data_IF_401384513650
#
_entry.id   IF_401384513650
#
_cell.length_a   1.000
_cell.length_b   1.000
_cell.length_c   1.000
_cell.angle_alpha   90.00
_cell.angle_beta   90.00
_cell.angle_gamma   90.00
#
_symmetry.space_group_name_H-M   'P 1'
#
loop_
_entity.id
_entity.type
_entity.pdbx_description
1 polymer ?
#
# COMPACT_ATOMS: atom_id res chain seq x y z
N UNK A 1 -8.85 -8.18 -20.60
CA UNK A 1 -9.03 -8.05 -19.40
C UNK A 1 -10.54 -6.84 -19.69
N UNK A 2 -11.35 -7.67 -18.73
CA UNK A 2 -12.77 -7.04 -18.91
C UNK A 2 -13.56 -7.03 -17.80
N UNK A 3 -14.69 -6.75 -17.54
CA UNK A 3 -15.32 -6.74 -15.92
C UNK A 3 -15.99 -8.53 -15.55
N UNK A 4 -16.16 -9.17 -16.26
CA UNK A 4 -16.24 -10.47 -15.70
C UNK A 4 -14.82 -11.16 -15.27
N UNK A 5 -13.79 -10.76 -16.23
CA UNK A 5 -12.28 -11.38 -15.58
C UNK A 5 -11.98 -10.47 -14.31
N UNK A 6 -12.22 -9.58 -14.65
CA UNK A 6 -11.96 -8.41 -12.80
C UNK A 6 -12.79 -9.44 -11.84
N UNK A 7 -13.75 -9.71 -11.79
CA UNK A 7 -14.93 -9.94 -11.18
C UNK A 7 -14.47 -11.67 -11.03
N UNK A 8 -14.19 -12.01 -11.85
CA UNK A 8 -13.26 -13.50 -11.79
C UNK A 8 -12.36 -13.93 -10.55
N UNK A 9 -11.46 -12.86 -11.04
CA UNK A 9 -10.23 -12.06 -10.10
C UNK A 9 -10.47 -12.04 -8.55
N UNK A 10 -11.18 -11.10 -8.34
CA UNK A 10 -11.82 -10.33 -7.14
C UNK A 10 -12.17 -11.56 -6.36
N UNK A 11 -13.14 -12.47 -6.69
CA UNK A 11 -13.59 -13.71 -6.42
C UNK A 11 -12.84 -14.45 -5.72
N UNK A 12 -11.55 -14.93 -6.47
CA UNK A 12 -10.42 -15.90 -6.11
C UNK A 12 -9.63 -15.09 -4.52
N UNK A 13 -9.69 -13.42 -5.13
CA UNK A 13 -8.91 -13.17 -3.79
C UNK A 13 -9.87 -13.03 -2.65
N UNK A 14 -11.18 -13.30 -3.00
CA UNK A 14 -11.75 -13.28 -1.48
C UNK A 14 -11.96 -14.73 -0.97
N UNK A 15 -12.07 -15.61 -1.63
CA UNK A 15 -11.78 -16.76 -1.21
C UNK A 15 -10.65 -17.15 -0.80
N UNK A 16 -9.74 -16.78 -0.84
CA UNK A 16 -8.48 -17.27 0.31
C UNK A 16 -8.58 -15.88 1.04
N UNK A 17 -9.50 -15.45 1.61
CA UNK A 17 -9.37 -14.62 3.13
C UNK A 17 -9.15 -13.03 3.06
N UNK A 18 -8.71 -12.53 2.09
CA UNK A 18 -8.33 -11.12 1.97
C UNK A 18 -9.63 -10.75 1.72
N UNK A 19 -9.33 -9.27 2.62
CA UNK A 19 -10.86 -8.45 2.59
C UNK A 19 -10.97 -7.42 1.85
N UNK A 20 -9.62 -6.69 1.40
CA UNK A 20 -9.33 -5.40 0.44
C UNK A 20 -8.18 -6.00 -0.51
N UNK A 21 -8.66 -4.54 -1.70
CA UNK A 21 -7.59 -4.68 -2.63
C UNK A 21 -6.76 -3.66 -2.99
N UNK A 22 -5.93 -3.63 -3.87
CA UNK A 22 -4.91 -1.89 -3.66
C UNK A 22 -4.94 -2.59 -5.38
N UNK A 23 -5.19 -1.84 -6.26
CA UNK A 23 -4.79 -1.14 -7.82
C UNK A 23 -4.33 0.02 -8.00
N UNK A 24 -3.40 -0.32 -8.81
CA UNK A 24 -2.65 0.81 -9.46
C UNK A 24 -3.28 1.86 -10.17
N UNK A 25 -4.42 1.23 -10.94
CA UNK A 25 -5.36 2.48 -11.55
C UNK A 25 -6.92 1.83 -11.36
N UNK A 26 -7.72 3.25 -11.52
CA UNK A 26 -9.18 2.64 -10.90
C UNK A 26 -10.44 2.29 -11.84
N UNK A 27 -9.70 2.50 -13.25
CA UNK A 27 -10.29 1.76 -14.30
C UNK A 27 -9.23 1.14 -15.19
N UNK A 28 -10.09 0.43 -16.08
CA UNK A 28 -9.08 -0.20 -17.48
C UNK A 28 -9.97 -0.27 -18.53
N UNK A 29 -9.76 0.53 -19.90
CA UNK A 29 -10.56 0.66 -20.92
C UNK A 29 -12.23 1.53 -20.22
N UNK A 30 -13.27 0.85 -20.07
CA UNK A 30 -14.70 0.69 -19.70
C UNK A 30 -14.58 0.40 -18.53
N UNK A 31 -13.89 -0.63 -18.07
CA UNK A 31 -13.92 -1.06 -16.90
C UNK A 31 -13.47 -0.52 -15.39
N UNK A 32 -14.78 -0.15 -14.57
CA UNK A 32 -14.37 1.19 -13.24
C UNK A 32 -14.00 -0.63 -12.40
N UNK A 33 -13.10 -0.51 -11.90
CA UNK A 33 -12.62 -1.00 -10.29
C UNK A 33 -13.59 -1.26 -9.31
N UNK A 34 -13.50 -0.09 -8.90
CA UNK A 34 -14.24 0.13 -7.33
C UNK A 34 -15.17 -0.93 -6.79
N UNK A 35 -16.36 -0.80 -8.28
CA UNK A 35 -17.47 -0.89 -8.11
C UNK A 35 -17.80 -2.64 -7.99
N UNK A 36 -16.37 -3.18 -8.90
CA UNK A 36 -16.48 -4.85 -9.01
C UNK A 36 -15.36 -5.12 -7.91
N UNK A 37 -14.65 -4.49 -7.53
CA UNK A 37 -14.28 -4.58 -5.65
C UNK A 37 -15.39 -5.10 -4.86
N UNK A 38 -16.08 -4.23 -4.92
CA UNK A 38 -17.22 -3.65 -3.73
C UNK A 38 -18.35 -4.93 -3.88
N UNK A 39 -18.43 -5.18 -5.36
CA UNK A 39 -19.30 -6.15 -5.28
C UNK A 39 -19.26 -7.58 -5.24
N UNK A 40 -17.91 -7.85 -4.85
CA UNK A 40 -17.13 -8.98 -4.12
C UNK A 40 -17.06 -9.04 -2.84
N UNK A 41 -17.60 -7.70 -1.72
CA UNK A 41 -17.73 -7.78 -0.50
C UNK A 41 -15.98 -7.02 -0.07
N UNK A 42 -14.91 -6.83 -1.32
CA UNK A 42 -14.26 -6.29 -1.13
C UNK A 42 -14.07 -4.69 -0.70
N UNK A 43 -12.86 -4.37 -0.01
CA UNK A 43 -12.56 -3.10 0.43
C UNK A 43 -11.65 -2.15 -0.43
N UNK A 44 -11.76 -1.17 -1.51
CA UNK A 44 -11.17 -0.68 -2.26
C UNK A 44 -10.07 0.32 -2.07
N UNK A 45 -8.83 0.17 -2.22
CA UNK A 45 -8.12 1.26 -2.18
C UNK A 45 -7.45 1.63 -3.73
N UNK A 46 -8.06 2.47 -4.13
CA UNK A 46 -7.86 2.68 -5.99
C UNK A 46 -6.64 3.57 -6.25
N UNK A 47 -5.92 3.33 -6.88
CA UNK A 47 -4.89 4.18 -7.62
C UNK A 47 -5.15 4.76 -8.47
N UNK A 48 -4.54 6.45 -8.52
CA UNK A 48 -4.81 7.09 -9.72
C UNK A 48 -2.76 7.34 -9.88
N UNK A 49 -2.70 6.65 -11.61
CA UNK A 49 -1.59 6.83 -12.21
C UNK A 49 -0.61 8.20 -12.39
N UNK A 50 -0.93 9.04 -11.43
CA UNK A 50 -0.08 10.12 -12.22
C UNK A 50 1.80 9.88 -12.19
N UNK A 51 2.08 11.06 -12.74
CA UNK A 51 1.52 11.50 -14.43
C UNK A 51 1.48 11.07 -15.64
N UNK A 52 0.90 9.80 -15.68
CA UNK A 52 0.17 8.56 -17.07
C UNK A 52 -0.48 9.78 -17.68
N UNK A 53 -0.99 9.67 -18.58
CA UNK A 53 -1.65 10.49 -20.00
C UNK A 53 -3.12 10.13 -19.24
N UNK A 54 -3.21 9.32 -18.77
CA UNK A 54 -4.96 8.91 -18.10
C UNK A 54 -4.92 9.21 -16.92
N UNK A 55 -4.10 9.81 -16.08
CA UNK A 55 -4.40 9.86 -14.94
C UNK A 55 -5.71 10.50 -14.36
N UNK A 56 -6.33 11.35 -15.42
CA UNK A 56 -7.43 12.55 -15.27
C UNK A 56 -8.56 11.53 -15.66
N UNK A 57 -8.30 10.48 -15.95
CA UNK A 57 -9.50 9.84 -16.40
C UNK A 57 -9.74 8.64 -14.91
N UNK A 58 -8.96 8.06 -14.88
CA UNK A 58 -8.43 7.34 -13.33
C UNK A 58 -8.65 8.03 -12.25
N UNK A 59 -8.37 9.64 -11.88
CA UNK A 59 -9.15 10.39 -10.92
C UNK A 59 -10.45 10.60 -10.82
N UNK A 60 -11.17 10.46 -12.12
CA UNK A 60 -12.73 11.06 -12.46
C UNK A 60 -13.15 9.20 -11.75
N UNK A 61 -12.69 8.52 -11.79
CA UNK A 61 -12.84 7.16 -12.10
C UNK A 61 -12.77 6.91 -10.33
N UNK A 62 -11.85 7.19 -9.29
CA UNK A 62 -11.21 7.02 -8.39
C UNK A 62 -12.40 7.76 -7.58
N UNK A 63 -12.76 9.24 -8.04
CA UNK A 63 -13.63 9.71 -7.19
C UNK A 63 -14.96 9.13 -7.07
N UNK A 64 -15.25 8.75 -8.27
CA UNK A 64 -17.04 8.26 -8.67
C UNK A 64 -17.04 7.29 -7.83
N UNK A 65 -16.23 6.69 -7.89
CA UNK A 65 -16.00 5.13 -6.87
C UNK A 65 -16.16 5.26 -5.30
N UNK A 66 -15.14 5.96 -5.11
CA UNK A 66 -15.35 6.82 -3.58
C UNK A 66 -16.69 7.33 -3.30
N UNK A 67 -17.49 8.24 -4.26
CA UNK A 67 -18.95 8.70 -3.85
C UNK A 67 -19.58 7.87 -3.99
N UNK A 68 -19.51 6.33 -4.56
CA UNK A 68 -20.56 5.32 -4.74
C UNK A 68 -20.62 4.25 -3.47
N UNK A 69 -19.39 4.61 -2.62
CA UNK A 69 -18.88 3.40 -1.54
C UNK A 69 -17.91 2.25 -1.70
N UNK A 70 -17.58 1.40 -0.50
CA UNK A 70 -16.77 0.81 -0.69
C UNK A 70 -15.09 0.87 -0.92
N UNK A 71 -14.78 1.86 -1.19
CA UNK A 71 -13.44 2.76 -1.82
C UNK A 71 -13.42 3.70 -0.08
N UNK A 72 -11.79 2.92 0.14
CA UNK A 72 -11.41 3.54 2.24
C UNK A 72 -10.18 4.31 1.62
N UNK A 73 -9.59 4.25 0.62
CA UNK A 73 -8.60 4.99 0.24
C UNK A 73 -8.04 5.63 -1.17
N UNK A 74 -7.69 6.48 -1.81
CA UNK A 74 -7.30 7.21 -3.20
C UNK A 74 -5.92 7.03 -3.09
N UNK A 75 -5.22 6.48 -3.82
CA UNK A 75 -3.46 6.29 -3.73
C UNK A 75 -2.91 7.69 -4.97
N UNK A 76 -2.44 8.38 -5.12
CA UNK A 76 -1.76 9.66 -6.01
C UNK A 76 -0.51 9.03 -6.28
N UNK A 77 -0.39 8.46 -7.32
CA UNK A 77 1.31 8.14 -8.29
C UNK A 77 1.63 7.10 -7.49
N UNK A 78 2.55 6.33 -7.80
CA UNK A 78 3.00 5.11 -7.23
C UNK A 78 4.99 5.16 -7.42
N UNK A 79 5.79 5.99 -6.83
CA UNK A 79 7.25 5.74 -6.34
C UNK A 79 7.73 7.12 -7.41
N UNK A 80 6.53 7.93 -7.42
CA UNK A 80 7.20 8.96 -8.19
C UNK A 80 8.59 10.01 -7.81
N UNK A 81 8.94 9.93 -6.58
CA UNK A 81 10.05 10.35 -6.36
C UNK A 81 11.55 9.51 -6.30
N UNK A 82 11.12 8.23 -6.75
CA UNK A 82 12.26 7.21 -7.36
C UNK A 82 13.37 8.08 -8.17
N UNK A 83 14.35 8.86 -6.95
CA UNK A 83 15.46 9.10 -7.65
C UNK A 83 15.61 10.85 -7.93
N UNK A 84 14.00 11.30 -7.63
CA UNK A 84 13.81 12.86 -7.90
C UNK A 84 14.46 13.39 -6.30
N UNK A 85 14.88 14.82 -6.97
CA UNK A 85 15.47 15.65 -5.52
C UNK A 85 14.47 16.91 -5.21
N UNK A 86 12.77 16.47 -5.88
CA UNK A 86 11.72 17.32 -5.15
C UNK A 86 10.87 16.94 -5.79
N UNK A 87 9.27 17.34 -5.09
CA UNK A 87 8.03 16.67 -5.04
C UNK A 87 7.22 17.53 -6.52
N UNK A 88 6.67 16.94 -6.87
CA UNK A 88 6.30 17.53 -8.53
C UNK A 88 4.80 18.40 -7.83
N UNK A 89 4.62 19.86 -7.87
CA UNK A 89 3.80 20.70 -7.23
C UNK A 89 2.53 20.62 -7.76
N UNK A 90 2.57 20.17 -8.71
CA UNK A 90 0.49 19.46 -9.47
C UNK A 90 0.12 18.12 -8.93
N UNK A 91 1.52 17.80 -8.46
CA UNK A 91 1.10 16.17 -7.63
C UNK A 91 0.49 16.66 -6.33
N UNK A 92 1.20 17.50 -5.53
CA UNK A 92 -0.02 18.02 -4.40
C UNK A 92 -1.12 18.74 -4.53
N UNK A 93 -1.95 19.50 -5.86
CA UNK A 93 -2.61 19.92 -6.19
C UNK A 93 -3.51 18.76 -6.70
N UNK A 94 -3.12 17.75 -7.45
CA UNK A 94 -4.14 16.33 -7.54
C UNK A 94 -4.61 15.87 -6.34
N UNK A 95 -3.79 15.47 -5.32
CA UNK A 95 -4.61 15.21 -3.92
C UNK A 95 -5.50 16.33 -3.31
N UNK A 96 -4.88 17.57 -3.23
CA UNK A 96 -6.21 18.18 -2.77
C UNK A 96 -7.37 18.29 -3.79
N UNK A 97 -7.47 17.91 -5.12
CA UNK A 97 -8.33 18.16 -5.58
C UNK A 97 -9.43 17.01 -5.65
N UNK A 98 -8.12 15.55 -5.27
CA UNK A 98 -9.30 14.40 -4.93
C UNK A 98 -9.97 14.91 -3.40
N UNK A 99 -9.27 15.60 -2.46
CA UNK A 99 -10.11 15.64 -1.24
C UNK A 99 -10.70 16.40 -1.53
N UNK A 100 -11.04 17.31 -2.69
CA UNK A 100 -12.31 18.12 -1.79
C UNK A 100 -13.65 17.44 -2.50
N UNK A 101 -13.45 16.19 -2.90
CA UNK A 101 -14.52 15.39 -3.53
C UNK A 101 -14.69 14.34 -3.58
N UNK A 102 -13.99 13.52 -2.45
CA UNK A 102 -14.44 12.16 -2.09
C UNK A 102 -15.14 12.38 -0.57
N UNK A 103 -16.10 11.59 0.38
CA UNK A 103 -16.63 11.83 1.26
C UNK A 103 -15.76 11.76 2.17
N UNK A 104 -15.91 12.12 3.29
CA UNK A 104 -15.30 12.01 4.68
C UNK A 104 -15.15 10.42 5.36
N UNK A 105 -13.85 10.23 5.54
CA UNK A 105 -13.37 9.01 5.99
C UNK A 105 -13.00 8.29 4.42
N UNK A 106 -13.05 8.74 3.77
CA UNK A 106 -12.26 8.04 2.45
C UNK A 106 -10.48 9.36 2.29
N UNK A 107 -9.30 8.53 2.65
CA UNK A 107 -8.48 8.97 2.76
C UNK A 107 -7.31 9.18 1.21
N UNK A 108 -6.87 10.32 0.86
CA UNK A 108 -6.11 10.84 -0.15
C UNK A 108 -4.67 10.73 0.25
N UNK A 109 -3.67 9.94 -0.20
CA UNK A 109 -2.62 9.50 -0.12
C UNK A 109 -1.72 9.23 -1.39
N UNK A 110 -0.41 9.16 -0.89
CA UNK A 110 0.90 9.03 -1.99
C UNK A 110 1.15 7.42 -1.62
N UNK A 111 1.90 7.13 -3.05
CA UNK A 111 2.75 5.58 -2.73
C UNK A 111 4.30 5.91 -3.25
N UNK A 112 5.41 5.76 -2.44
CA UNK A 112 6.45 5.94 -2.19
C UNK A 112 7.57 5.13 -1.84
N UNK A 113 8.44 4.67 -2.27
CA UNK A 113 9.53 3.75 -1.60
C UNK A 113 9.77 3.97 -0.04
N UNK A 114 10.42 2.42 0.26
CA UNK A 114 11.21 3.28 1.77
C UNK A 114 11.90 3.69 1.38
N UNK A 115 13.02 4.28 0.61
CA UNK A 115 14.07 4.31 0.07
C UNK A 115 14.04 6.01 0.01
N UNK A 116 12.83 6.66 -0.55
CA UNK A 116 12.54 7.93 -0.54
C UNK A 116 12.17 8.65 1.11
N UNK A 117 11.17 7.44 1.76
CA UNK A 117 10.77 7.92 2.88
C UNK A 117 11.75 7.89 3.69
N UNK A 118 12.37 6.76 3.79
CA UNK A 118 13.82 7.35 4.74
C UNK A 118 14.96 8.26 4.49
N UNK A 119 15.15 8.60 3.05
CA UNK A 119 15.77 9.55 2.86
C UNK A 119 15.30 11.12 2.77
N UNK A 120 13.99 11.44 3.61
CA UNK A 120 12.83 12.69 2.74
C UNK A 120 13.58 13.79 3.27
N UNK A 121 14.70 13.79 3.68
CA UNK A 121 15.38 15.31 3.50
C UNK A 121 16.05 15.64 2.46
N UNK A 122 16.53 14.71 1.78
CA UNK A 122 16.90 14.65 0.35
C UNK A 122 16.01 15.60 -0.92
N UNK A 123 14.64 14.97 -0.46
CA UNK A 123 13.53 15.85 -1.67
C UNK A 123 12.99 16.73 -1.01
N UNK A 124 13.20 18.05 -2.14
CA UNK A 124 12.80 19.32 -1.16
C UNK A 124 11.26 19.24 -1.82
N UNK A 125 10.23 20.04 -0.86
CA UNK A 125 8.73 19.75 -0.48
C UNK A 125 8.34 18.33 -0.16
N UNK A 126 9.32 17.62 0.54
CA UNK A 126 8.53 16.40 1.35
C UNK A 126 7.46 17.02 2.19
N UNK A 127 7.54 17.86 2.64
CA UNK A 127 6.90 17.45 4.21
C UNK A 127 5.76 18.43 3.89
N UNK A 128 5.49 19.09 2.47
CA UNK A 128 4.34 19.68 2.07
C UNK A 128 3.49 18.75 1.45
N UNK A 129 4.19 17.74 0.79
CA UNK A 129 3.44 16.28 0.40
C UNK A 129 2.77 15.37 1.89
N UNK A 130 3.64 15.55 3.01
CA UNK A 130 3.01 14.77 4.00
C UNK A 130 1.95 15.26 4.43
N UNK A 131 2.20 16.91 4.70
CA UNK A 131 0.99 17.84 5.13
C UNK A 131 -0.36 17.65 4.34
N UNK A 132 0.10 17.91 2.77
CA UNK A 132 -1.50 17.57 2.42
C UNK A 132 -2.51 15.72 2.20
N UNK A 133 -1.25 15.16 2.40
CA UNK A 133 -1.69 13.65 2.24
C UNK A 133 -2.41 13.26 3.55
N UNK A 134 -2.99 12.30 3.48
CA UNK A 134 -3.74 12.09 4.74
C UNK A 134 -2.85 10.70 5.32
N UNK A 135 -2.33 9.85 4.77
CA UNK A 135 -1.40 8.79 4.59
C UNK A 135 -0.33 9.19 4.11
N UNK A 136 1.19 8.03 4.18
CA UNK A 136 1.74 7.83 3.41
C UNK A 136 2.22 5.88 2.90
N UNK A 137 2.05 5.96 2.13
CA UNK A 137 1.62 3.96 1.26
C UNK A 137 3.37 4.23 1.18
N UNK A 138 3.78 2.91 1.52
CA UNK A 138 5.20 2.70 1.35
C UNK A 138 5.44 1.54 0.79
N UNK A 139 6.43 1.42 -0.55
CA UNK A 139 6.64 -0.04 -0.95
C UNK A 139 7.40 -0.63 -0.33
N UNK A 140 7.90 -1.11 0.14
CA UNK A 140 9.19 -2.20 0.99
C UNK A 140 9.49 -3.44 0.60
N UNK A 141 10.73 -3.43 -0.47
CA UNK A 141 10.53 -4.94 -0.74
C UNK A 141 12.22 -5.34 0.05
N UNK A 142 12.16 -6.55 0.55
CA UNK A 142 13.77 -6.86 1.00
C UNK A 142 14.10 -7.65 0.18
N UNK A 143 13.36 -8.29 -0.74
CA UNK A 143 14.41 -9.15 -1.91
C UNK A 143 14.92 -7.72 -2.14
N UNK A 144 14.87 -6.52 -3.06
CA UNK A 144 16.28 -5.51 -2.93
C UNK A 144 17.14 -4.68 -2.43
N UNK A 145 17.11 -5.65 -1.39
CA UNK A 145 18.23 -5.10 -0.32
C UNK A 145 19.28 -6.44 -0.69
N UNK A 146 20.37 -5.94 -0.94
CA UNK A 146 21.60 -6.83 -1.71
C UNK A 146 21.81 -7.86 -0.52
N UNK A 147 22.20 -9.05 -0.78
CA UNK A 147 22.81 -9.85 0.36
C UNK A 147 21.91 -10.34 1.23
N UNK A 148 20.21 -10.26 1.22
CA UNK A 148 19.12 -10.86 1.76
C UNK A 148 18.67 -12.29 1.34
N UNK A 149 18.48 -13.71 2.50
CA UNK A 149 17.75 -14.25 2.26
C UNK A 149 16.30 -14.50 3.20
N UNK A 150 15.68 -15.56 2.11
CA UNK A 150 13.82 -15.42 2.73
C UNK A 150 13.94 -15.52 4.26
N UNK A 151 14.57 -16.04 5.06
CA UNK A 151 14.77 -16.14 6.10
C UNK A 151 14.94 -14.83 7.20
N UNK A 152 16.05 -14.18 6.27
CA UNK A 152 16.49 -12.68 6.62
C UNK A 152 15.60 -11.65 6.45
N UNK A 153 14.89 -11.71 5.43
CA UNK A 153 14.17 -10.51 4.67
C UNK A 153 13.22 -9.96 5.68
N UNK A 154 12.57 -10.74 6.56
CA UNK A 154 11.13 -10.05 7.35
C UNK A 154 12.28 -8.95 8.53
N UNK A 155 13.34 -9.32 8.39
CA UNK A 155 14.04 -8.26 9.65
C UNK A 155 14.48 -7.10 9.00
N UNK A 156 15.11 -7.47 7.84
CA UNK A 156 15.85 -6.37 7.07
C UNK A 156 14.23 -5.48 6.54
N UNK A 157 13.49 -5.79 6.32
CA UNK A 157 11.49 -4.91 5.98
C UNK A 157 11.36 -4.30 7.63
N UNK A 158 11.34 -5.27 8.98
CA UNK A 158 11.47 -4.66 9.84
C UNK A 158 12.13 -3.28 10.26
N UNK A 159 13.46 -3.79 10.09
CA UNK A 159 14.39 -2.62 10.43
C UNK A 159 14.67 -1.29 9.66
N UNK A 160 14.07 -1.56 8.57
CA UNK A 160 13.18 0.02 7.65
C UNK A 160 12.26 0.39 8.15
N UNK A 161 11.19 -0.59 8.42
CA UNK A 161 10.07 -0.01 8.94
C UNK A 161 9.85 0.84 10.46
N UNK A 162 10.69 0.11 11.48
CA UNK A 162 10.79 0.89 12.40
C UNK A 162 11.32 2.60 12.23
N UNK A 163 12.65 2.30 11.34
CA UNK A 163 13.14 3.56 10.95
C UNK A 163 11.91 4.61 9.99
N UNK A 164 11.44 4.15 9.07
CA UNK A 164 9.97 5.22 8.86
C UNK A 164 9.23 5.22 9.90
N UNK A 165 8.79 4.47 11.18
CA UNK A 165 7.66 4.35 12.16
C UNK A 165 8.07 5.43 12.75
N UNK A 166 9.31 5.69 13.54
CA UNK A 166 9.83 6.68 13.93
C UNK A 166 9.63 7.98 13.63
N UNK A 167 10.06 8.56 12.54
CA UNK A 167 9.66 9.77 12.19
C UNK A 167 7.68 9.62 11.64
N UNK A 168 7.15 9.11 11.19
CA UNK A 168 5.74 9.49 10.74
C UNK A 168 4.98 8.68 11.26
N UNK A 169 5.03 7.53 12.29
CA UNK A 169 4.00 6.92 13.10
C UNK A 169 3.12 5.78 12.36
N UNK A 170 1.85 6.49 12.86
CA UNK A 170 0.44 5.92 12.39
C UNK A 170 -0.37 6.31 10.95
N UNK A 171 0.92 7.58 9.99
CA UNK A 171 0.61 8.05 8.90
C UNK A 171 1.18 7.19 7.94
N UNK A 172 1.58 5.84 8.30
CA UNK A 172 2.09 5.11 7.16
C UNK A 172 1.25 3.81 6.98
N UNK A 173 1.22 3.63 5.62
CA UNK A 173 0.54 2.59 5.48
C UNK A 173 1.56 1.37 4.34
N UNK A 174 1.73 -0.04 4.63
CA UNK A 174 2.25 -0.68 4.18
C UNK A 174 1.90 -0.83 2.66
N UNK A 175 2.21 -0.92 1.35
CA UNK A 175 1.32 -0.98 0.08
C UNK A 175 1.99 -1.94 -0.75
N UNK A 176 3.04 -2.09 -0.50
CA UNK A 176 3.92 -3.09 -1.36
C UNK A 176 5.07 -4.12 -0.49
N UNK A 177 4.68 -5.43 -0.29
CA UNK A 177 6.05 -5.98 0.26
C UNK A 177 5.89 -7.35 -0.86
N UNK A 178 7.16 -7.85 -0.77
CA UNK A 178 7.32 -9.29 -1.47
C UNK A 178 8.26 -10.36 -1.61
N UNK A 179 8.40 -11.57 -1.63
CA UNK A 179 9.54 -12.50 -2.00
C UNK A 179 8.74 -12.98 -3.30
N UNK A 180 9.98 -13.16 -4.18
CA UNK A 180 9.31 -14.16 -5.60
C UNK A 180 9.67 -15.58 -5.52
N UNK A 181 8.80 -15.81 -6.01
CA UNK A 181 9.23 -17.52 -6.23
C UNK A 181 10.09 -18.33 -6.87
N UNK A 182 10.67 -16.95 -7.85
CA UNK A 182 11.83 -17.95 -8.48
C UNK A 182 12.82 -16.14 -9.18
N UNK A 183 13.54 -16.87 -9.60
CA UNK A 183 14.82 -15.49 -10.26
C UNK A 183 15.08 -15.03 -9.54
N UNK A 184 16.62 -14.41 -9.75
CA UNK A 184 17.47 -13.72 -8.65
C UNK A 184 17.82 -12.55 -8.95
N UNK A 185 18.56 -11.70 -8.07
CA UNK A 185 18.91 -10.10 -8.03
C UNK A 185 19.83 -9.98 -6.61
N UNK A 186 20.95 -9.39 -7.31
CA UNK A 186 22.02 -9.32 -6.60
C UNK A 186 22.32 -10.16 -5.51
N UNK A 187 22.30 -11.52 -5.99
CA UNK A 187 22.88 -12.44 -4.95
C UNK A 187 21.52 -13.16 -4.45
N UNK A 188 20.27 -12.43 -4.04
CA UNK A 188 19.18 -13.08 -3.42
C UNK A 188 18.47 -13.37 -4.52
N UNK A 189 17.72 -15.21 -4.12
CA UNK A 189 17.34 -16.03 -4.87
C UNK A 189 15.88 -15.91 -4.76
N UNK A 190 14.51 -16.01 -5.44
CA UNK A 190 13.73 -16.35 -5.71
C UNK A 190 13.02 -17.71 -5.38
N UNK A 191 11.83 -18.48 -4.69
CA UNK A 191 11.63 -19.49 -4.86
C UNK A 191 10.65 -19.89 -4.50
N UNK A 192 9.97 -21.10 -4.05
CA UNK A 192 8.44 -21.67 -4.37
C UNK A 192 8.60 -21.50 -2.19
N UNK A 193 9.79 -22.42 -1.60
CA UNK A 193 9.67 -22.26 0.17
C UNK A 193 10.21 -21.15 0.49
N UNK A 194 11.15 -19.97 -0.34
CA UNK A 194 11.22 -19.18 -0.31
C UNK A 194 10.37 -17.87 0.11
N UNK A 195 9.59 -17.68 -1.33
CA UNK A 195 8.06 -16.99 -0.66
C UNK A 195 6.67 -17.42 0.38
N UNK A 196 6.98 -18.81 0.74
CA UNK A 196 6.55 -19.16 1.58
C UNK A 196 6.83 -18.80 3.24
N UNK A 197 8.36 -18.67 3.24
CA UNK A 197 8.70 -18.20 4.32
C UNK A 197 8.74 -16.89 4.65
N UNK A 198 8.82 -15.87 3.48
CA UNK A 198 8.40 -14.89 3.57
C UNK A 198 7.16 -14.18 3.63
N UNK A 199 6.17 -15.04 2.96
CA UNK A 199 4.50 -14.61 3.31
C UNK A 199 4.48 -14.72 4.58
N UNK A 200 4.43 -16.07 5.10
CA UNK A 200 4.04 -16.77 6.65
C UNK A 200 4.71 -15.83 7.76
N UNK A 201 6.10 -15.75 7.37
CA UNK A 201 7.03 -14.42 8.48
C UNK A 201 6.20 -13.39 8.27
N UNK A 202 5.65 -12.58 7.19
CA UNK A 202 5.18 -11.24 6.99
C UNK A 202 3.27 -11.19 7.57
N UNK A 203 2.83 -12.44 7.00
CA UNK A 203 1.87 -12.54 8.01
C UNK A 203 1.58 -12.35 9.76
N UNK A 204 2.97 -12.90 10.23
CA UNK A 204 2.96 -12.87 11.80
C UNK A 204 3.38 -11.48 12.19
N UNK A 205 4.79 -10.69 11.62
CA UNK A 205 5.03 -9.58 11.70
C UNK A 205 4.03 -8.28 11.47
N UNK A 206 3.16 -8.42 10.35
CA UNK A 206 1.98 -7.33 10.00
C UNK A 206 1.04 -7.59 11.09
N UNK A 207 0.81 -8.67 11.34
CA UNK A 207 -0.71 -8.98 12.68
C UNK A 207 -1.12 -8.05 12.79
N UNK A 208 -0.65 -6.79 13.88
CA UNK A 208 -1.12 -5.86 14.59
C UNK A 208 -1.49 -4.80 13.55
N UNK A 209 -0.82 -4.44 12.63
CA UNK A 209 -1.15 -3.62 11.07
C UNK A 209 -2.91 -4.24 10.89
N UNK A 210 -3.46 -2.49 10.91
CA UNK A 210 -4.93 -2.91 10.50
C UNK A 210 -5.22 -2.34 8.71
N UNK A 211 -3.75 -2.43 8.25
CA UNK A 211 -3.30 -1.57 6.60
C UNK A 211 -2.41 -2.13 6.03
N UNK A 212 -1.96 -3.00 5.38
CA UNK A 212 -1.03 -3.80 4.89
C UNK A 212 -1.02 -4.22 3.75
N UNK A 213 -0.40 -4.57 2.59
CA UNK A 213 -0.78 -4.83 1.48
C UNK A 213 0.64 -5.77 1.01
N UNK A 214 0.11 -7.27 0.20
CA UNK A 214 1.11 -8.25 -0.40
C UNK A 214 1.45 -7.56 -1.51
N UNK A 215 2.74 -7.85 -2.26
CA UNK A 215 2.32 -7.72 -3.82
C UNK A 215 2.95 -8.85 -3.95
N UNK A 216 2.24 -9.65 -4.82
CA UNK A 216 1.03 -9.44 -5.23
C UNK A 216 0.26 -10.56 -5.05
N UNK A 217 -1.13 -10.84 -5.43
CA UNK A 217 -1.51 -12.10 -5.86
C UNK A 217 -1.75 -12.79 -6.82
N UNK A 218 -1.36 -12.60 -7.82
CA UNK A 218 -1.06 -13.57 -9.22
C UNK A 218 0.22 -12.74 -9.67
N UNK A 219 0.29 -14.24 -10.40
CA UNK A 219 1.63 -13.75 -11.19
C UNK A 219 1.60 -12.85 -12.36
N UNK A 220 2.65 -12.51 -12.99
CA UNK A 220 2.66 -10.79 -14.08
C UNK A 220 3.21 -11.85 -15.28
N UNK A 221 3.70 -13.00 -16.00
CA UNK A 221 4.05 -13.78 -16.92
C UNK A 221 4.66 -12.74 -18.13
N UNK A 222 4.04 -11.54 -18.17
CA UNK A 222 4.29 -10.29 -18.83
C UNK A 222 5.80 -9.33 -18.75
N UNK A 223 6.28 -9.51 -17.55
CA UNK A 223 7.29 -8.50 -17.27
C UNK A 223 8.37 -9.39 -17.50
N UNK A 224 9.24 -8.53 -17.83
CA UNK A 224 10.78 -9.39 -18.59
C UNK A 224 11.56 -9.84 -17.73
N UNK A 225 11.90 -9.67 -16.29
CA UNK A 225 12.54 -10.34 -15.48
C UNK A 225 12.01 -11.06 -14.51
N UNK A 226 12.90 -12.36 -14.76
CA UNK A 226 11.82 -13.70 -14.19
C UNK A 226 11.72 -13.77 -12.62
N UNK A 227 12.45 -12.50 -11.77
CA UNK A 227 11.29 -12.24 -10.83
C UNK A 227 10.29 -11.32 -10.45
N UNK A 228 10.53 -10.35 -11.12
CA UNK A 228 9.04 -9.60 -11.48
C UNK A 228 8.17 -10.56 -11.95
N UNK A 229 8.02 -11.69 -12.83
CA UNK A 229 7.17 -12.91 -13.21
C UNK A 229 6.29 -13.61 -11.90
N UNK A 230 7.32 -13.42 -10.86
CA UNK A 230 7.09 -14.55 -10.14
C UNK A 230 6.45 -13.80 -8.77
N UNK A 231 6.19 -12.60 -8.28
CA UNK A 231 5.78 -12.62 -7.10
C UNK A 231 4.40 -12.87 -6.83
N UNK A 232 3.83 -13.56 -7.56
CA UNK A 232 2.21 -14.02 -6.89
C UNK A 232 2.18 -14.71 -5.88
N UNK A 233 1.31 -14.66 -4.80
CA UNK A 233 0.91 -15.65 -4.45
C UNK A 233 -0.02 -17.11 -5.12
N UNK A 234 -0.58 -16.98 -6.00
CA UNK A 234 -0.81 -17.51 -6.62
C UNK A 234 -0.24 -17.56 -8.24
N UNK A 235 -0.21 -18.59 -8.63
CA UNK A 235 0.27 -18.39 -10.53
C UNK A 235 -0.84 -17.49 -10.84
N UNK A 236 -0.43 -17.22 -12.45
CA UNK A 236 -1.76 -16.15 -13.21
C UNK A 236 -2.77 -17.02 -13.76
N UNK A 237 -2.98 -18.13 -13.46
CA UNK A 237 -3.91 -18.84 -13.68
C UNK A 237 -5.04 -19.63 -12.81
N UNK A 238 -4.32 -19.22 -11.60
CA UNK A 238 -4.84 -18.92 -10.01
C UNK A 238 -4.58 -20.60 -9.47
N UNK A 239 -3.68 -21.27 -9.12
CA UNK A 239 -3.29 -22.15 -9.09
C UNK A 239 -2.72 -21.76 -7.86
N UNK A 240 -2.73 -22.46 -6.07
CA UNK A 240 -2.03 -22.22 -5.00
C UNK A 240 -0.24 -22.77 -5.16
N UNK A 241 0.87 -21.49 -5.39
CA UNK A 241 2.11 -22.27 -4.82
C UNK A 241 2.24 -22.75 -3.97
N UNK A 242 1.67 -22.15 -2.97
CA UNK A 242 2.26 -22.95 -1.42
C UNK A 242 1.39 -22.63 -0.62
N UNK A 243 0.64 -23.62 1.00
CA UNK A 243 -0.65 -23.65 1.89
C UNK A 243 -0.36 -22.39 2.47
N UNK A 244 -0.81 -20.98 1.72
CA UNK A 244 -1.66 -19.98 2.40
C UNK A 244 -2.47 -20.59 3.93
N UNK A 245 -2.09 -20.29 4.97
CA UNK A 245 -2.58 -21.16 6.15
C UNK A 245 -4.10 -20.34 6.58
N UNK A 246 -5.50 -21.10 6.49
CA UNK A 246 -6.36 -20.32 6.17
C UNK A 246 -6.46 -19.45 7.54
N UNK A 247 -7.54 -18.38 7.12
CA UNK A 247 -7.87 -17.67 8.71
C UNK A 247 -9.01 -18.40 9.16
N UNK A 248 -9.00 -18.50 10.35
CA UNK A 248 -9.65 -19.65 11.80
C UNK A 248 -11.22 -19.21 11.23
N UNK A 249 -11.56 -20.22 10.89
CA UNK A 249 -13.18 -20.29 10.17
C UNK A 249 -14.16 -19.46 11.52
N UNK A 250 -14.97 -18.46 11.04
CA UNK A 250 -16.04 -17.90 11.47
C UNK A 250 -16.70 -19.11 12.17
N UNK A 251 -17.10 -19.19 13.15
CA UNK A 251 -17.91 -20.17 14.27
C UNK A 251 -19.14 -20.14 13.41
N UNK A 252 -20.71 -20.91 12.88
CA UNK A 252 -21.61 -20.62 12.24
C UNK A 252 -22.35 -19.81 13.33
N UNK A 253 -22.86 -18.85 13.27
CA UNK A 253 -23.65 -18.19 14.01
C UNK A 253 -25.18 -18.38 14.03
N UNK A 254 -25.06 -18.95 15.41
CA UNK A 254 -26.18 -19.90 15.53
C UNK A 254 -27.55 -18.87 15.19
N UNK A 255 -28.29 -19.71 13.86
CA UNK A 255 -29.71 -19.22 13.10
C UNK A 255 -30.54 -18.65 14.58
N UNK A 256 -30.99 -17.54 14.25
CA UNK A 256 -31.93 -16.87 15.59
C UNK A 256 -33.65 -17.18 14.89
N UNK A 257 -33.44 -18.58 16.40
CA UNK A 257 -34.79 -18.76 16.94
C UNK A 257 -36.16 -17.85 16.19
N UNK A 258 -37.08 -17.89 15.26
CA UNK A 258 -37.81 -16.80 15.26
C UNK A 258 -38.97 -16.91 16.67
N UNK A 259 -39.14 -15.72 17.02
CA UNK A 259 -39.90 -15.09 18.57
C UNK A 259 -41.24 -15.48 17.85
N UNK A 260 -42.16 -16.11 18.76
CA UNK A 260 -43.46 -16.13 18.18
C UNK A 260 -43.96 -15.28 18.20
N UNK A 261 -45.21 -14.72 17.08
CA UNK A 261 -46.01 -13.85 16.95
C UNK A 261 -46.82 -13.84 18.15
N UNK A 262 -47.34 -12.48 18.78
CA UNK A 262 -48.09 -12.15 19.90
C UNK A 262 -49.75 -12.30 18.77
N UNK A 263 -50.52 -12.77 19.22
CA UNK A 263 -52.22 -12.26 19.07
C UNK A 263 -52.72 -11.42 19.87
N UNK A 264 -53.21 -10.34 18.93
CA UNK A 264 -53.94 -9.46 19.21
C UNK A 264 -54.98 -9.16 20.17
N UNK A 265 -55.12 -8.56 21.30
CA UNK A 265 -55.98 -8.78 21.86
C UNK A 265 -57.54 -8.45 21.52
N UNK A 266 -58.18 -8.99 22.19
CA UNK A 266 -59.90 -8.03 21.81
C UNK A 266 -60.09 -7.15 22.72
N UNK A 267 -60.25 -5.36 22.11
CA UNK A 267 -60.94 -4.71 23.31
C UNK A 267 -62.32 -5.30 23.83
N UNK A 268 -62.52 -4.84 24.95
CA UNK A 268 -64.35 -5.00 25.56
C UNK A 268 -64.14 -3.94 26.12
N UNK A 269 -65.32 -2.59 26.42
CA UNK A 269 -66.08 -1.75 26.93
C UNK A 269 -67.16 -1.61 27.84
N UNK A 270 -66.94 -1.49 28.68
CA UNK A 270 -68.22 -1.55 29.75
C UNK A 270 -67.56 -0.96 31.18
N UNK A 271 -67.97 -0.06 31.82
CA UNK A 271 -68.93 0.83 31.32
C UNK A 271 -69.00 2.25 32.94
N UNK A 272 -68.89 3.18 32.30
CA UNK A 272 -69.67 4.58 33.62
C UNK A 272 -69.15 4.31 35.31
N UNK A 273 -68.87 5.37 35.99
CA UNK A 273 -69.92 6.36 36.43
C UNK A 273 -68.82 7.70 36.34
N UNK A 274 -69.67 8.78 36.50
CA UNK A 274 -69.36 10.04 37.36
C UNK A 274 -68.90 10.39 38.41
N UNK A 275 -68.16 11.79 38.26
CA UNK A 275 -67.80 12.98 38.65
C UNK A 275 -67.38 14.35 38.47
N UNK A 276 -67.78 15.29 38.55
CA UNK A 276 -67.34 16.96 38.45
C UNK A 276 -67.21 17.50 38.52
N UNK A 277 -66.70 19.00 38.32
CA UNK A 277 -66.84 20.62 38.68
C UNK A 277 -65.66 20.78 39.30
N UNK A 278 -65.25 22.35 39.09
CA UNK A 278 -64.63 23.09 39.69
C UNK A 278 -62.81 23.49 39.97
N UNK A 279 -62.53 24.56 39.23
CA UNK A 279 -62.45 25.82 38.79
C UNK A 279 -61.27 26.92 40.10
N UNK A 280 -60.35 27.45 38.65
CA UNK A 280 -59.59 28.18 38.98
C UNK A 280 -58.61 28.38 40.18
N UNK A 281 -57.45 29.83 39.97
CA UNK A 281 -56.72 30.01 39.41
C UNK A 281 -55.65 30.92 39.54
N UNK A 282 -55.40 32.52 39.26
CA UNK A 282 -54.02 32.94 39.67
C UNK A 282 -53.15 33.06 40.41
N UNK A 283 -52.46 33.81 41.05
CA UNK A 283 -51.57 34.94 40.59
C UNK A 283 -50.31 34.55 41.05
N UNK A 284 -49.09 35.42 40.60
CA UNK A 284 -47.80 35.70 40.25
C UNK A 284 -47.33 35.83 42.19
N UNK A 285 -45.66 35.62 42.18
CA UNK A 285 -45.37 36.63 42.66
C UNK A 285 -43.15 36.76 42.66
N UNK A 286 -42.48 37.36 42.28
CA UNK A 286 -41.15 37.88 41.80
C UNK A 286 -39.97 37.54 42.60
N UNK A 287 -38.94 37.15 42.20
CA UNK A 287 -37.41 37.98 42.84
C UNK A 287 -36.85 37.91 41.80
N UNK A 288 -36.23 39.55 42.01
CA UNK A 288 -35.44 40.27 41.32
C UNK A 288 -34.17 40.78 41.67
N UNK A 289 -32.96 41.32 41.13
CA UNK A 289 -31.98 42.21 41.33
C UNK A 289 -30.82 41.41 40.68
N UNK A 290 -29.36 42.10 40.14
CA UNK A 290 -29.11 43.36 39.92
C UNK A 290 -28.05 43.43 39.83
N UNK A 291 -26.67 43.63 38.86
CA UNK A 291 -27.17 45.44 38.26
C UNK A 291 -25.83 45.97 38.67
N UNK A 292 -24.92 46.32 38.08
CA UNK A 292 -23.77 47.14 37.91
C UNK A 292 -22.72 47.52 37.55
N UNK A 293 -22.82 48.42 36.87
CA UNK A 293 -21.73 48.59 35.55
C UNK A 293 -20.25 49.89 35.47
N UNK A 294 -20.07 49.95 34.72
CA UNK A 294 -19.32 51.82 34.45
C UNK A 294 -17.32 51.69 35.29
N UNK A 295 -17.03 51.86 33.86
CA UNK A 295 -15.83 53.14 33.92
C UNK A 295 -14.61 53.06 34.77
N UNK A 296 -13.45 53.14 33.81
CA UNK A 296 -12.46 53.77 34.48
C UNK A 296 -11.02 54.31 33.11
N UNK A 297 -10.78 55.12 32.65
CA UNK A 297 -9.77 55.86 31.74
C UNK A 297 -8.20 55.84 32.84
N UNK A 298 -7.09 55.28 32.22
CA UNK A 298 -6.54 56.18 31.52
C UNK A 298 -4.94 55.72 31.02
N UNK A 299 -4.41 55.98 29.86
CA UNK A 299 -3.07 56.52 29.03
C UNK A 299 -1.71 56.04 29.54
N UNK A 300 -0.77 55.82 28.84
CA UNK A 300 -0.38 56.46 27.67
C UNK A 300 0.84 55.71 26.91
N UNK A 301 0.86 56.40 25.52
CA UNK A 301 1.88 57.29 24.61
C UNK A 301 2.86 56.86 25.50
N UNK A 302 4.18 57.48 24.63
CA UNK A 302 4.34 57.82 23.46
C UNK A 302 5.94 58.10 22.90
N UNK A 303 6.19 57.69 21.76
CA UNK A 303 6.47 57.64 20.27
C UNK A 303 7.44 58.16 19.62
N UNK A 304 7.91 57.48 17.90
CA UNK A 304 8.32 58.09 17.32
C UNK A 304 10.32 57.79 16.78
N UNK A 305 10.73 58.17 16.11
CA UNK A 305 10.64 59.09 14.97
C UNK A 305 11.74 58.18 13.58
N UNK A 306 11.18 58.41 12.57
CA UNK A 306 12.18 58.59 11.06
C UNK A 306 13.94 58.04 10.55
N UNK A 307 13.78 58.70 9.29
CA UNK A 307 15.45 58.90 9.00
C UNK A 307 15.72 57.14 8.36
N UNK A 308 15.93 56.81 7.14
CA UNK A 308 16.69 57.45 5.73
C UNK A 308 18.09 57.28 6.06
N UNK A 309 18.17 56.88 4.46
CA UNK A 309 19.62 57.67 3.32
C UNK A 309 19.26 57.05 2.21
N UNK A 310 19.51 57.66 1.08
CA UNK A 310 20.18 57.32 -0.33
C UNK A 310 19.85 56.51 -1.10
N UNK A 311 19.50 56.28 -2.36
CA UNK A 311 19.74 56.44 -3.57
C UNK A 311 21.46 56.30 -3.66
N UNK A 312 21.42 55.79 -5.30
CA UNK A 312 21.42 56.18 -6.54
C UNK A 312 21.04 55.28 -7.65
N UNK A 313 20.70 55.44 -8.49
CA UNK A 313 20.25 54.93 -10.31
C UNK A 313 21.88 54.79 -10.58
N UNK A 314 22.39 53.83 -11.63
CA UNK A 314 22.15 54.41 -12.94
C UNK A 314 22.22 53.10 -13.81
N UNK A 315 22.49 52.70 -15.12
CA UNK A 315 22.56 51.57 -15.83
C UNK A 315 23.73 51.81 -16.90
N UNK A 316 23.97 50.56 -17.72
CA UNK A 316 25.33 50.53 -18.54
C UNK A 316 25.29 49.09 -18.97
N UNK A 317 25.80 48.88 -20.36
CA UNK A 317 25.29 47.93 -21.68
C UNK A 317 26.78 47.63 -21.62
N UNK A 318 27.34 45.85 -22.12
CA UNK A 318 28.36 45.36 -22.84
C UNK A 318 29.95 44.99 -21.72
N UNK A 319 30.06 43.89 -22.08
CA UNK A 319 29.83 42.93 -23.11
C UNK A 319 31.44 42.45 -23.61
N UNK A 320 31.75 41.17 -23.56
CA UNK A 320 32.17 40.27 -24.30
C UNK A 320 34.07 39.90 -24.11
N UNK A 321 34.45 38.84 -23.89
CA UNK A 321 35.67 38.13 -24.51
C UNK A 321 35.83 36.66 -23.39
N UNK A 322 36.45 35.63 -24.55
CA UNK A 322 36.82 34.79 -24.72
C UNK A 322 37.84 33.98 -23.59
N UNK A 323 38.61 32.66 -23.10
CA UNK A 323 38.39 31.80 -24.00
C UNK A 323 38.82 30.34 -23.57
N UNK A 324 38.58 29.37 -24.36
CA UNK A 324 38.51 28.11 -24.38
C UNK A 324 40.36 27.43 -23.71
N UNK A 325 40.78 26.59 -22.77
CA UNK A 325 41.47 25.20 -23.78
C UNK A 325 41.31 24.06 -23.24
N UNK A 326 41.47 22.71 -23.94
CA UNK A 326 40.95 21.67 -24.03
C UNK A 326 43.09 21.26 -23.53
N UNK A 327 43.63 20.12 -23.11
CA UNK A 327 44.54 19.40 -24.12
C UNK A 327 44.19 18.10 -23.10
N UNK A 328 45.17 16.68 -23.43
CA UNK A 328 44.93 15.48 -22.92
C UNK A 328 46.08 15.30 -22.08
N UNK A 329 47.70 14.34 -21.55
CA UNK A 329 47.35 12.95 -21.95
C UNK A 329 48.05 12.39 -20.53
N UNK A 330 48.60 10.54 -20.43
CA UNK A 330 48.87 9.52 -21.74
C UNK A 330 48.59 8.37 -20.48
N UNK A 331 48.37 7.29 -21.38
CA UNK A 331 48.40 5.87 -20.51
C UNK A 331 49.54 5.64 -19.98
N UNK A 332 50.03 4.49 -19.18
CA UNK A 332 51.09 3.80 -19.32
C UNK A 332 50.80 2.23 -18.10
N UNK A 333 51.95 1.49 -18.56
CA UNK A 333 51.61 -0.36 -18.32
C UNK A 333 52.61 -0.70 -17.57
N UNK A 334 52.46 -1.92 -17.03
CA UNK A 334 53.09 -2.60 -16.44
C UNK A 334 52.92 -4.23 -15.91
N UNK A 335 53.27 -5.30 -16.45
CA UNK A 335 53.60 -6.52 -15.94
C UNK A 335 54.72 -7.15 -15.30
N UNK A 336 54.53 -7.83 -14.03
CA UNK A 336 55.70 -8.85 -13.94
C UNK A 336 55.09 -10.74 -13.74
N UNK A 337 55.95 -11.09 -14.30
CA UNK A 337 55.92 -12.71 -14.06
C UNK A 337 56.47 -13.98 -12.83
N UNK A 338 55.19 -14.37 -12.27
CA UNK A 338 56.43 -15.63 -11.18
C UNK A 338 55.68 -16.97 -10.70
N UNK A 339 56.03 -17.58 -11.57
CA UNK A 339 56.30 -19.04 -11.65
C UNK A 339 55.87 -19.97 -9.78
N UNK A 340 55.46 -20.82 -10.14
CA UNK A 340 55.61 -22.14 -9.41
C UNK A 340 54.79 -22.03 -7.71
N UNK A 341 54.06 -23.05 -7.15
CA UNK A 341 53.91 -24.32 -7.20
C UNK A 341 52.57 -25.17 -6.40
N UNK A 342 52.45 -26.01 -6.76
CA UNK A 342 51.98 -27.45 -5.87
C UNK A 342 52.86 -28.10 -4.81
N UNK A 343 51.68 -28.61 -3.83
CA UNK A 343 50.85 -29.93 -3.90
C UNK A 343 49.55 -29.62 -3.18
N UNK A 344 48.28 -29.85 -2.97
CA UNK A 344 48.25 -31.72 -3.58
C UNK A 344 48.07 -32.26 -2.54
N UNK A 345 46.80 -33.20 -1.63
CA UNK A 345 46.68 -33.92 -1.22
C UNK A 345 46.91 -34.43 0.72
N UNK A 346 46.49 -35.17 1.34
CA UNK A 346 45.80 -36.73 1.36
C UNK A 346 44.95 -36.77 2.67
N UNK A 347 43.61 -37.38 2.16
CA UNK A 347 42.54 -38.21 3.08
C UNK A 347 42.26 -38.28 4.73
N UNK A 348 41.65 -39.27 4.69
CA UNK A 348 40.89 -39.59 5.95
C UNK A 348 40.07 -38.96 7.08
N UNK A 349 38.38 -39.36 6.94
CA UNK A 349 37.64 -40.52 7.77
C UNK A 349 38.01 -40.93 9.11
N UNK A 350 36.99 -40.98 9.92
CA UNK A 350 35.97 -41.73 10.50
C UNK A 350 35.18 -42.00 11.52
N UNK A 351 34.20 -42.52 11.33
CA UNK A 351 33.31 -42.69 12.58
C UNK A 351 32.77 -41.74 14.09
N UNK A 352 31.72 -41.13 14.40
CA UNK A 352 30.27 -41.61 14.97
C UNK A 352 30.05 -42.45 15.53
N UNK A 353 29.27 -42.42 16.54
CA UNK A 353 28.32 -42.90 17.55
C UNK A 353 27.24 -42.05 18.59
N UNK A 354 25.85 -42.63 18.60
CA UNK A 354 25.32 -42.52 19.92
C UNK A 354 25.33 -41.88 20.82
N UNK A 355 24.01 -41.44 21.99
CA UNK A 355 22.68 -41.93 21.98
C UNK A 355 22.26 -41.21 23.54
N UNK A 356 20.55 -41.15 23.27
CA UNK A 356 20.20 -40.89 24.32
C UNK A 356 20.00 -40.31 25.71
N UNK A 357 18.58 -40.03 26.42
CA UNK A 357 18.76 -39.25 27.30
C UNK A 357 16.86 -38.86 28.14
N UNK A 358 16.13 -39.37 28.16
CA UNK A 358 14.78 -39.16 28.68
C UNK A 358 14.42 -38.58 29.91
N UNK A 359 13.40 -37.02 30.80
CA UNK A 359 13.56 -36.78 31.49
C UNK A 359 11.91 -36.31 31.35
N UNK A 360 10.70 -36.77 32.13
CA UNK A 360 9.45 -35.84 32.17
C UNK A 360 9.05 -35.93 33.38
N UNK A 361 8.33 -34.25 33.23
CA UNK A 361 7.81 -34.00 34.43
C UNK A 361 6.58 -32.77 33.85
N UNK A 362 5.34 -33.11 34.34
CA UNK A 362 4.08 -32.10 33.86
C UNK A 362 3.51 -31.06 34.49
N UNK A 363 3.18 -29.66 34.13
CA UNK A 363 1.82 -28.97 34.77
C UNK A 363 1.55 -27.84 33.62
N UNK A 364 0.42 -27.56 32.97
CA UNK A 364 -0.40 -26.98 32.32
C UNK A 364 -0.08 -25.41 32.62
N UNK A 365 -0.20 -24.71 31.66
CA UNK A 365 -1.01 -22.88 32.13
C UNK A 365 -1.80 -22.91 30.90
N UNK A 366 -2.81 -22.41 31.47
CA UNK A 366 -4.33 -22.27 30.98
C UNK A 366 -4.42 -20.67 30.59
N UNK A 367 -5.11 -20.02 29.29
CA UNK A 367 -5.16 -18.69 29.07
C UNK A 367 -3.78 -17.97 28.37
N UNK A 368 -3.94 -17.28 27.18
CA UNK A 368 -5.71 -16.95 26.56
C UNK A 368 -5.91 -16.45 25.02
N UNK A 369 -7.14 -17.20 24.98
CA UNK A 369 -6.82 -16.79 23.35
C UNK A 369 -7.08 -15.57 22.64
N UNK A 370 -6.43 -15.21 22.02
CA UNK A 370 -6.12 -13.62 21.11
C UNK A 370 -6.36 -13.83 19.98
N UNK A 371 -7.83 -13.94 19.62
CA UNK A 371 -8.37 -13.91 18.11
C UNK A 371 -8.39 -13.15 17.20
N UNK A 372 -6.68 -12.79 16.54
CA UNK A 372 -6.24 -11.86 15.69
C UNK A 372 -6.53 -12.34 14.40
N UNK A 373 -8.25 -11.46 13.70
CA UNK A 373 -8.19 -11.95 12.50
C UNK A 373 -7.39 -10.83 11.98
N UNK A 374 -6.25 -11.67 11.59
CA UNK A 374 -4.99 -11.17 10.60
C UNK A 374 -5.93 -10.98 9.22
N UNK A 375 -6.58 -10.28 8.96
CA UNK A 375 -6.90 -10.11 6.94
C UNK A 375 -5.86 -9.29 6.46
N UNK A 376 -5.15 -10.33 5.38
CA UNK A 376 -4.32 -9.61 4.20
C UNK A 376 -4.92 -9.06 3.46
N UNK A 377 -4.07 -7.96 2.88
CA UNK A 377 -4.66 -7.23 1.78
C UNK A 377 -3.96 -7.29 0.45
N UNK A 378 -4.24 -7.74 -0.95
CA UNK A 378 -2.92 -7.78 -1.61
C UNK A 378 -2.97 -6.18 -2.56
N UNK A 379 -1.77 -5.91 -2.97
CA UNK A 379 -1.61 -5.23 -4.45
C UNK A 379 -2.07 -5.95 -5.89
N UNK A 380 -2.18 -5.38 -6.49
CA UNK A 380 -3.25 -6.27 -7.88
C UNK A 380 -2.52 -5.33 -9.07
N UNK A 381 -1.24 -5.65 -9.58
CA UNK A 381 -0.72 -5.42 -10.72
C UNK A 381 -1.82 -5.53 -12.04
N UNK A 382 -1.75 -4.90 -13.02
CA UNK A 382 -3.04 -4.94 -14.26
C UNK A 382 -2.42 -5.86 -15.39
N UNK A 383 -3.36 -6.61 -15.34
CA UNK A 383 -3.30 -7.92 -16.36
C UNK A 383 -3.70 -7.88 -17.64
N UNK A 384 -3.85 -7.87 -18.77
CA UNK A 384 -4.49 -7.47 -19.75
C UNK A 384 -4.29 -8.84 -20.86
N UNK A 385 -3.56 -9.41 -21.07
CA UNK A 385 -3.10 -10.39 -21.97
C UNK A 385 -3.14 -12.04 -21.56
N UNK A 386 -2.85 -12.15 -20.87
CA UNK A 386 -2.33 -13.80 -20.08
C UNK A 386 -2.94 -15.00 -19.39
N UNK A 387 -4.29 -14.43 -19.19
CA UNK A 387 -4.97 -15.95 -18.79
C UNK A 387 -5.27 -16.55 -19.81
N UNK A 388 -5.25 -15.70 -21.43
CA UNK A 388 -5.82 -16.51 -22.54
C UNK A 388 -5.08 -17.13 -23.42
N UNK A 389 -3.27 -16.74 -23.47
CA UNK A 389 -2.17 -17.25 -24.35
C UNK A 389 -2.08 -18.78 -23.65
N UNK A 390 -2.71 -19.16 -22.44
CA UNK A 390 -1.82 -20.77 -21.91
C UNK A 390 -3.04 -21.71 -22.23
N UNK A 391 -4.50 -21.27 -22.13
CA UNK A 391 -5.20 -22.75 -22.93
C UNK A 391 -5.60 -22.86 -23.95
N UNK A 392 -5.75 -21.57 -25.39
CA UNK A 392 -6.52 -21.63 -26.30
C UNK A 392 -5.29 -22.49 -27.12
N UNK A 393 -3.97 -22.25 -27.01
CA UNK A 393 -3.18 -23.12 -27.96
C UNK A 393 -2.66 -24.20 -28.22
N UNK A 394 -3.03 -25.10 -26.94
CA UNK A 394 -3.02 -26.49 -27.11
C UNK A 394 -4.29 -27.14 -27.59
N UNK A 395 -5.57 -26.31 -27.84
CA UNK A 395 -6.91 -26.88 -28.32
C UNK A 395 -7.57 -26.71 -29.05
N UNK A 396 -7.66 -25.33 -29.81
CA UNK A 396 -8.36 -24.77 -30.69
C UNK A 396 -8.07 -25.12 -32.32
N UNK A 397 -6.91 -24.72 -32.67
CA UNK A 397 -6.81 -25.26 -34.47
C UNK A 397 -5.55 -25.75 -35.10
N UNK A 398 -5.76 -27.79 -34.98
CA UNK A 398 -4.59 -28.06 -35.66
C UNK A 398 -5.13 -28.12 -37.45
N UNK A 399 -4.27 -27.05 -37.90
CA UNK A 399 -4.26 -27.15 -39.58
C UNK A 399 -3.57 -26.04 -40.10
N UNK A 400 -3.07 -26.85 -41.07
CA UNK A 400 -2.36 -25.74 -42.58
C UNK A 400 -1.58 -24.68 -42.38
N UNK A 401 -0.33 -24.98 -43.05
CA UNK A 401 0.44 -24.26 -43.76
C UNK A 401 1.36 -23.10 -43.31
N UNK A 402 3.13 -23.23 -43.17
CA UNK A 402 3.52 -22.13 -42.81
C UNK A 402 4.74 -21.46 -43.79
N UNK A 403 5.69 -20.73 -43.05
CA UNK A 403 6.48 -20.08 -44.09
C UNK A 403 7.57 -19.75 -42.95
N UNK A 404 8.74 -19.90 -42.96
CA UNK A 404 10.11 -19.39 -42.36
C UNK A 404 11.06 -18.45 -42.48
N UNK A 405 11.30 -17.52 -41.35
CA UNK A 405 12.18 -16.43 -41.61
C UNK A 405 12.80 -16.52 -40.11
N UNK A 406 14.03 -16.33 -39.75
CA UNK A 406 15.00 -16.75 -38.89
C UNK A 406 15.33 -15.09 -38.37
N UNK A 407 15.55 -14.80 -37.04
CA UNK A 407 15.55 -13.52 -36.36
C UNK A 407 16.57 -12.69 -36.36
N UNK A 408 16.54 -11.15 -35.81
CA UNK A 408 17.67 -10.45 -36.00
C UNK A 408 17.26 -9.11 -34.60
N UNK A 409 18.49 -9.27 -33.51
CA UNK A 409 19.42 -8.49 -33.11
C UNK A 409 18.23 -7.52 -31.79
N UNK A 410 18.85 -7.99 -30.54
CA UNK A 410 18.52 -6.77 -29.82
C UNK A 410 19.27 -5.23 -30.03
N UNK A 411 17.94 -4.74 -28.96
CA UNK A 411 19.03 -3.28 -28.36
C UNK A 411 18.91 -3.11 -27.62
N UNK A 412 19.15 -2.77 -26.37
CA UNK A 412 18.94 -1.93 -24.88
C UNK A 412 19.28 -0.71 -24.50
N UNK A 413 18.51 -0.48 -23.88
CA UNK A 413 18.42 1.06 -22.98
C UNK A 413 17.98 1.07 -21.56
N UNK A 414 18.57 1.43 -20.73
CA UNK A 414 19.00 1.21 -19.17
C UNK A 414 17.37 1.90 -18.78
#
# INVERSE_FOLDING_TARGET
>A
MDASSVQADMKTIASHGFDSVRTFISKFGNTEMGPIIAAAGLKAMLGVPYPQSDYREQMAAAIKAAQAGGVYAVMVGNENLAGATSVPSDMIDVIKQIKSQVPEGVMVCTVQRNTEVIQHETVSGWQDLVNNCDCIGVNAHPYFTAGTTADTAIQVLDNQWQTMVSTYGSKLILTETGWPSAGSLMGNVGSVAGAETFYNAYQQWSSSMSKKFYFQFFDTPYRTEQYEQNFGLVTYDSQDKFSMSEPPTAAPTPETTPVPTETPAIFQNSGSADYNTTTSGSTESTSVSGSGDEVGSSTSKAASESSDNEQHQQTGTTGVQNSDQTTQQTTQDTTPTGTNSQPQQQDNVQQANTQSGEGSSAAPVILAIAAAACVALVAFGFIYQTRKRAAELEVAEGKHDGFSVTPMQNHCAL
#
